data_IF_603107017316
#
_entry.id   IF_603107017316
#
_cell.length_a   1.000
_cell.length_b   1.000
_cell.length_c   1.000
_cell.angle_alpha   90.00
_cell.angle_beta   90.00
_cell.angle_gamma   90.00
#
_symmetry.space_group_name_H-M   'P 1'
#
loop_
_entity.id
_entity.type
_entity.pdbx_description
1 polymer ?
#
# COMPACT_ATOMS: atom_id res chain seq x y z
N UNK A 1 23.51 -15.58 5.06
CA UNK A 1 22.98 -14.05 5.53
C UNK A 1 21.69 -13.85 5.42
N UNK A 2 21.14 -13.43 7.02
CA UNK A 2 19.94 -13.20 7.39
C UNK A 2 19.23 -12.11 7.27
N UNK A 3 18.04 -11.55 6.11
CA UNK A 3 17.35 -10.46 5.76
C UNK A 3 15.88 -11.29 6.24
N UNK A 4 15.05 -11.34 7.18
CA UNK A 4 13.89 -10.81 7.80
C UNK A 4 13.05 -10.33 6.93
N UNK A 5 11.61 -10.51 6.62
CA UNK A 5 10.69 -10.70 8.07
C UNK A 5 9.59 -11.70 7.77
N UNK A 6 9.64 -12.89 8.29
CA UNK A 6 7.96 -13.77 8.35
C UNK A 6 8.16 -14.04 9.32
N UNK A 7 7.64 -13.31 10.76
CA UNK A 7 7.18 -14.13 12.26
C UNK A 7 8.48 -14.41 12.99
N UNK A 8 8.70 -13.86 14.20
CA UNK A 8 8.77 -14.52 15.34
C UNK A 8 7.76 -14.08 16.49
N UNK A 9 7.70 -14.77 17.17
CA UNK A 9 6.48 -15.10 18.27
C UNK A 9 6.71 -13.70 19.20
N UNK A 10 6.31 -12.76 18.96
CA UNK A 10 6.26 -11.56 19.73
C UNK A 10 5.57 -11.46 21.26
N UNK A 11 6.69 -11.54 21.98
CA UNK A 11 6.18 -11.31 23.23
C UNK A 11 5.02 -10.04 23.49
N UNK A 12 4.28 -10.34 24.70
CA UNK A 12 3.34 -9.16 24.90
C UNK A 12 4.09 -7.89 25.07
N UNK A 13 4.97 -7.25 24.72
CA UNK A 13 5.20 -6.08 25.66
C UNK A 13 4.57 -5.15 24.77
N UNK A 14 4.13 -3.69 24.75
CA UNK A 14 3.75 -2.97 24.33
C UNK A 14 4.09 -2.20 22.71
N UNK A 15 5.19 -2.86 22.25
CA UNK A 15 6.32 -2.46 21.18
C UNK A 15 6.14 -3.19 20.27
N UNK A 16 5.40 -4.12 20.09
CA UNK A 16 5.83 -5.24 18.95
C UNK A 16 5.08 -4.68 17.65
N UNK A 17 6.46 -4.11 16.61
CA UNK A 17 6.20 -3.19 15.38
C UNK A 17 5.16 -4.06 14.92
N UNK A 18 5.26 -5.95 14.50
CA UNK A 18 4.91 -6.77 13.82
C UNK A 18 3.31 -7.08 14.14
N UNK A 19 2.98 -6.59 15.22
CA UNK A 19 1.44 -6.44 15.96
C UNK A 19 1.27 -5.47 15.33
N UNK A 20 1.85 -4.17 15.77
CA UNK A 20 0.87 -2.93 15.21
C UNK A 20 0.84 -2.98 13.68
N UNK A 21 1.87 -3.87 12.71
CA UNK A 21 1.56 -3.74 11.41
C UNK A 21 0.48 -4.78 10.69
N UNK A 22 0.30 -5.54 11.59
CA UNK A 22 -0.31 -6.67 11.50
C UNK A 22 -2.01 -6.09 11.64
N UNK A 23 -2.63 -5.33 13.03
CA UNK A 23 -3.14 -4.58 13.06
C UNK A 23 -3.50 -3.57 12.03
N UNK A 24 -2.57 -2.43 11.61
CA UNK A 24 -2.61 -1.45 10.47
C UNK A 24 -3.16 -2.38 8.69
N UNK A 25 -2.65 -3.39 8.64
CA UNK A 25 -3.29 -4.20 7.34
C UNK A 25 -4.83 -4.75 7.70
N UNK A 26 -4.95 -4.89 8.67
CA UNK A 26 -6.14 -5.44 8.91
C UNK A 26 -6.79 -4.38 8.78
N UNK A 27 -6.84 -3.07 9.44
CA UNK A 27 -7.70 -1.77 9.36
C UNK A 27 -7.57 -1.63 7.89
N UNK A 28 -6.60 -1.48 6.87
CA UNK A 28 -6.29 -1.13 5.83
C UNK A 28 -7.92 -1.77 4.51
N UNK A 29 -7.51 -3.18 5.02
CA UNK A 29 -8.47 -3.72 4.16
C UNK A 29 -10.09 -3.85 4.83
N UNK A 30 -10.57 -3.52 6.01
CA UNK A 30 -11.76 -3.64 6.39
C UNK A 30 -12.45 -1.65 5.77
N UNK A 31 -11.55 -0.67 5.56
CA UNK A 31 -11.79 0.51 5.17
C UNK A 31 -11.86 0.15 3.71
N UNK A 32 -10.74 -0.58 2.95
CA UNK A 32 -11.27 -1.13 1.11
C UNK A 32 -12.21 -1.80 1.30
N UNK A 33 -12.88 -2.90 2.36
CA UNK A 33 -14.15 -3.26 1.55
C UNK A 33 -15.40 -2.75 2.28
N UNK A 34 -15.20 -1.38 3.21
CA UNK A 34 -16.82 -1.34 3.61
C UNK A 34 -16.48 0.01 2.57
N UNK A 35 -15.68 0.37 1.94
CA UNK A 35 -15.68 1.77 0.74
C UNK A 35 -15.94 0.87 -0.31
N UNK A 36 -15.18 -0.26 -0.86
CA UNK A 36 -15.44 -1.01 -2.43
C UNK A 36 -16.24 -1.98 -2.43
N UNK A 37 -16.75 -3.05 -1.38
CA UNK A 37 -17.16 -4.22 -1.42
C UNK A 37 -16.62 -5.12 -1.94
N UNK A 38 -15.62 -4.99 -2.60
CA UNK A 38 -14.40 -6.58 -2.56
C UNK A 38 -14.37 -6.88 -1.66
N UNK A 39 -14.89 -8.35 -2.16
CA UNK A 39 -14.92 -9.36 -1.73
C UNK A 39 -13.33 -10.20 -1.09
N UNK A 40 -12.30 -9.57 -1.41
CA UNK A 40 -11.11 -10.29 -1.35
C UNK A 40 -10.58 -9.52 0.07
N UNK A 41 -11.38 -7.88 0.65
CA UNK A 41 -10.63 -7.62 1.80
C UNK A 41 -11.96 -7.60 2.73
N UNK A 42 -12.91 -8.48 2.56
CA UNK A 42 -14.17 -8.79 3.41
C UNK A 42 -13.43 -9.22 4.93
N UNK A 43 -14.23 -8.76 6.05
CA UNK A 43 -13.11 -9.28 7.59
C UNK A 43 -12.92 -11.15 7.78
N UNK A 44 -14.22 -11.84 6.84
CA UNK A 44 -13.98 -12.85 6.67
C UNK A 44 -13.27 -13.51 5.85
N UNK A 45 -12.40 -13.14 4.78
CA UNK A 45 -11.71 -13.50 4.09
C UNK A 45 -10.20 -13.79 4.86
N UNK A 46 -9.44 -14.86 4.75
CA UNK A 46 -8.09 -14.41 5.93
C UNK A 46 -7.23 -13.95 4.74
N UNK A 47 -6.35 -12.97 5.69
CA UNK A 47 -5.13 -12.40 5.56
C UNK A 47 -3.87 -12.82 4.71
N UNK A 48 -3.78 -12.29 3.94
CA UNK A 48 -3.02 -12.81 2.54
C UNK A 48 -1.50 -11.94 2.81
N UNK A 49 -0.72 -12.00 2.92
CA UNK A 49 0.69 -10.72 3.59
C UNK A 49 1.30 -10.95 1.90
N UNK A 50 1.04 -11.44 0.86
CA UNK A 50 1.70 -12.00 0.08
C UNK A 50 2.81 -11.26 -1.11
N UNK A 51 1.86 -9.70 -1.59
CA UNK A 51 2.45 -8.86 -2.67
C UNK A 51 3.37 -8.71 -2.42
N UNK A 52 4.26 -8.36 -1.73
CA UNK A 52 5.76 -7.28 -1.33
C UNK A 52 6.72 -8.54 -1.39
N UNK A 53 6.58 -9.37 -0.07
CA UNK A 53 8.05 -10.10 -0.29
C UNK A 53 7.94 -11.23 -1.15
N UNK A 54 6.59 -11.11 -1.92
CA UNK A 54 7.12 -12.03 -3.65
C UNK A 54 7.58 -10.86 -4.44
N UNK A 55 6.99 -9.88 -4.59
CA UNK A 55 8.14 -8.57 -5.27
C UNK A 55 9.82 -8.97 -4.84
N UNK A 56 9.86 -9.02 -3.76
CA UNK A 56 11.10 -8.69 -3.31
C UNK A 56 11.87 -9.99 -3.84
N UNK A 57 11.30 -11.65 -3.67
CA UNK A 57 11.91 -12.31 -4.24
C UNK A 57 11.87 -12.95 -5.90
N UNK A 58 10.97 -11.88 -6.39
CA UNK A 58 11.51 -11.57 -8.13
C UNK A 58 12.50 -10.66 -8.52
N UNK A 59 13.23 -10.45 -7.13
CA UNK A 59 14.42 -9.16 -7.74
C UNK A 59 15.57 -10.27 -7.51
N UNK A 60 15.71 -11.34 -6.65
CA UNK A 60 16.55 -12.02 -6.74
C UNK A 60 17.13 -13.56 -7.26
N UNK A 61 15.84 -14.33 -7.60
CA UNK A 61 15.97 -15.81 -7.98
C UNK A 61 14.93 -16.06 -9.13
N UNK A 62 14.19 -14.97 -9.70
CA UNK A 62 13.23 -15.35 -10.73
C UNK A 62 11.96 -15.53 -9.54
N UNK A 63 10.90 -15.69 -9.74
CA UNK A 63 9.32 -15.83 -8.72
C UNK A 63 8.82 -17.17 -9.05
N UNK A 64 8.77 -17.91 -8.00
CA UNK A 64 8.66 -19.05 -7.76
C UNK A 64 7.25 -19.09 -8.05
N UNK A 65 6.01 -18.22 -7.54
CA UNK A 65 5.05 -18.15 -8.52
C UNK A 65 4.52 -16.95 -8.70
N UNK A 66 3.65 -16.71 -9.49
CA UNK A 66 2.83 -15.53 -10.34
C UNK A 66 1.95 -15.12 -9.53
N UNK A 67 1.70 -13.96 -10.06
CA UNK A 67 -0.08 -13.17 -9.31
C UNK A 67 -1.29 -14.01 -9.34
N UNK A 68 -1.76 -14.53 -10.41
CA UNK A 68 -2.37 -15.64 -10.75
C UNK A 68 -2.45 -16.70 -9.34
N UNK A 69 -1.72 -17.06 -9.37
CA UNK A 69 -1.05 -18.16 -8.72
C UNK A 69 -2.06 -18.34 -7.21
N UNK A 70 -2.21 -17.11 -6.56
CA UNK A 70 -2.68 -16.60 -5.56
C UNK A 70 -3.83 -16.63 -5.07
N UNK A 71 -4.72 -16.87 -4.39
CA UNK A 71 -5.95 -16.84 -4.12
C UNK A 71 -6.61 -15.52 -4.24
N UNK A 72 -7.66 -14.87 -4.35
CA UNK A 72 -8.43 -13.64 -4.33
C UNK A 72 -8.77 -13.57 -5.98
N UNK A 73 -8.89 -11.92 -6.10
CA UNK A 73 -9.14 -11.52 -7.75
C UNK A 73 -8.07 -10.80 -7.73
N UNK A 74 -7.52 -11.41 -8.98
CA UNK A 74 -5.81 -10.57 -9.41
C UNK A 74 -6.01 -9.44 -10.20
N UNK A 75 -7.17 -9.21 -10.19
CA UNK A 75 -7.98 -7.83 -11.17
C UNK A 75 -7.57 -6.62 -10.28
N UNK A 76 -7.49 -6.84 -9.01
CA UNK A 76 -6.77 -5.92 -7.93
C UNK A 76 -5.68 -6.34 -6.97
N UNK A 77 -4.96 -5.48 -7.19
CA UNK A 77 -3.38 -5.35 -6.40
C UNK A 77 -3.42 -4.32 -5.68
N UNK A 78 -3.28 -4.26 -4.08
CA UNK A 78 -2.49 -3.85 -3.11
C UNK A 78 -1.29 -3.93 -3.00
N UNK A 79 -0.39 -2.51 -2.78
CA UNK A 79 0.74 -2.68 -2.04
C UNK A 79 1.07 -2.04 -0.96
N UNK A 80 1.37 -2.61 -0.07
CA UNK A 80 1.65 -1.22 1.58
C UNK A 80 2.70 -1.56 2.04
N UNK A 81 3.60 -0.53 1.83
CA UNK A 81 5.02 -0.64 2.69
C UNK A 81 5.09 1.20 3.13
N UNK A 82 6.24 1.51 2.83
CA UNK A 82 6.98 2.32 3.51
C UNK A 82 7.16 3.55 2.16
N UNK A 83 6.72 4.47 1.95
CA UNK A 83 7.81 5.26 0.82
C UNK A 83 7.15 6.81 0.71
N UNK A 84 7.50 7.26 -0.21
CA UNK A 84 7.62 9.15 -0.28
C UNK A 84 7.16 9.11 -2.16
N UNK A 85 7.03 10.46 -1.99
CA UNK A 85 6.85 10.64 -3.29
C UNK A 85 7.77 10.70 -4.41
N UNK A 86 8.71 9.82 -4.17
CA UNK A 86 10.04 9.69 -5.28
C UNK A 86 10.17 7.81 -4.77
N UNK A 87 9.96 6.75 -4.10
CA UNK A 87 10.36 5.76 -4.06
C UNK A 87 8.90 4.63 -2.87
N UNK A 88 8.68 3.79 -3.47
CA UNK A 88 8.01 2.86 -2.33
C UNK A 88 9.18 1.23 -2.20
N UNK A 89 9.38 1.36 -0.43
CA UNK A 89 10.57 0.19 -0.16
C UNK A 89 11.29 0.05 -0.60
N UNK A 90 11.93 1.63 -0.61
CA UNK A 90 13.25 1.95 -1.12
C UNK A 90 13.68 1.58 -2.65
N UNK A 91 12.42 1.22 -3.24
CA UNK A 91 12.25 1.15 -4.79
C UNK A 91 11.77 2.16 -5.52
N UNK A 92 12.16 2.91 -6.79
CA UNK A 92 11.82 3.77 -7.88
C UNK A 92 10.54 3.12 -8.72
N UNK A 93 9.89 3.80 -9.12
CA UNK A 93 8.46 3.37 -10.00
C UNK A 93 8.81 2.34 -11.11
N UNK A 94 9.50 2.76 -11.42
CA UNK A 94 10.41 1.89 -12.44
C UNK A 94 10.92 0.34 -11.96
N UNK A 95 11.38 0.39 -11.10
CA UNK A 95 11.73 -1.04 -10.46
C UNK A 95 10.86 -1.97 -9.93
N UNK A 96 9.56 -1.22 -9.25
CA UNK A 96 8.47 -1.43 -8.92
C UNK A 96 7.81 -2.38 -10.32
N UNK A 97 7.85 -1.44 -11.42
CA UNK A 97 6.77 -1.78 -12.77
C UNK A 97 7.65 -3.50 -13.47
N UNK A 98 8.74 -3.21 -13.39
CA UNK A 98 9.86 -4.82 -13.62
C UNK A 98 9.55 -5.57 -12.64
N UNK A 99 9.51 -5.42 -11.66
CA UNK A 99 9.14 -6.67 -10.81
C UNK A 99 7.66 -6.95 -10.57
N UNK A 100 6.79 -6.39 -10.74
CA UNK A 100 5.30 -6.88 -11.25
C UNK A 100 5.05 -7.22 -12.51
N UNK A 101 5.92 -6.96 -13.23
CA UNK A 101 5.92 -8.01 -14.89
C UNK A 101 6.45 -9.10 -14.97
N UNK A 102 7.54 -9.31 -14.09
CA UNK A 102 7.98 -10.46 -13.66
C UNK A 102 7.14 -11.79 -12.89
N UNK A 103 6.50 -11.09 -11.96
CA UNK A 103 5.41 -11.62 -11.46
C UNK A 103 4.02 -12.16 -12.04
N UNK A 104 4.60 -11.27 -13.58
CA UNK A 104 3.40 -11.74 -14.37
C UNK A 104 1.79 -11.24 -14.17
N UNK A 105 1.94 -9.63 -13.75
CA UNK A 105 0.76 -8.92 -14.18
C UNK A 105 -0.37 -8.86 -14.87
N UNK A 106 0.59 -9.13 -15.79
CA UNK A 106 -0.69 -8.64 -17.10
C UNK A 106 -1.32 -10.35 -17.15
N UNK A 107 -0.36 -11.47 -17.23
CA UNK A 107 -1.43 -12.93 -17.10
C UNK A 107 -2.45 -12.62 -16.31
N UNK A 108 -2.24 -12.28 -14.96
CA UNK A 108 -2.87 -11.91 -13.83
C UNK A 108 -4.27 -11.11 -14.03
N UNK A 109 -4.32 -10.61 -15.36
CA UNK A 109 -5.84 -9.67 -15.73
C UNK A 109 -5.67 -8.65 -14.56
N UNK A 110 -4.81 -8.00 -14.05
CA UNK A 110 -4.72 -6.85 -12.90
C UNK A 110 -4.93 -5.74 -13.94
N UNK A 111 -6.14 -4.92 -13.28
CA UNK A 111 -6.75 -3.92 -13.70
C UNK A 111 -6.22 -2.39 -12.88
N UNK A 112 -6.17 -2.73 -11.76
CA UNK A 112 -6.24 -1.67 -10.71
C UNK A 112 -5.00 -2.27 -9.69
N UNK A 113 -3.89 -1.00 -9.36
CA UNK A 113 -2.86 -1.32 -8.57
C UNK A 113 -3.37 0.02 -7.71
N UNK A 114 -3.46 -0.44 -6.49
CA UNK A 114 -3.43 0.58 -5.36
C UNK A 114 -2.34 0.64 -4.23
N UNK A 115 -1.64 2.06 -4.46
CA UNK A 115 -0.20 1.66 -3.76
C UNK A 115 -0.65 2.29 -2.47
N UNK A 116 -0.67 1.79 -1.10
CA UNK A 116 -0.83 2.09 0.10
C UNK A 116 0.22 2.29 0.77
N UNK A 117 0.91 3.35 0.51
CA UNK A 117 2.28 3.79 1.39
C UNK A 117 1.99 5.39 1.25
N UNK A 118 2.65 6.08 2.39
CA UNK A 118 2.88 7.53 2.62
C UNK A 118 3.43 8.40 1.51
N UNK A 119 2.80 9.72 0.97
CA UNK A 119 2.85 10.45 0.27
C UNK A 119 3.31 9.99 -1.26
N UNK A 120 3.50 8.86 -1.35
CA UNK A 120 3.62 8.42 -3.34
C UNK A 120 2.70 9.24 -4.04
N UNK A 121 1.58 9.35 -4.27
CA UNK A 121 0.88 10.61 -4.98
C UNK A 121 0.84 11.98 -4.33
N UNK A 122 1.87 12.40 -3.50
CA UNK A 122 1.36 13.90 -2.75
C UNK A 122 1.68 14.93 -4.25
N UNK A 123 0.50 15.71 -4.00
CA UNK A 123 0.05 17.16 -4.85
C UNK A 123 0.78 17.95 -3.92
N UNK A 124 1.70 18.89 -4.19
CA UNK A 124 1.85 20.30 -4.13
C UNK A 124 1.22 21.17 -5.32
N UNK A 125 0.32 22.27 -5.01
CA UNK A 125 0.62 23.45 -6.01
C UNK A 125 1.74 24.08 -6.20
N UNK A 126 2.01 23.80 -7.16
CA UNK A 126 3.88 24.43 -7.43
C UNK A 126 2.78 25.75 -8.95
N UNK A 127 3.53 26.83 -8.61
CA UNK A 127 3.66 27.36 -9.61
C UNK A 127 4.41 27.02 -10.43
N UNK A 128 3.66 27.21 -12.00
CA UNK A 128 4.59 27.35 -12.86
C UNK A 128 4.36 25.57 -13.70
N UNK A 129 4.75 25.37 -14.96
CA UNK A 129 4.43 24.04 -15.41
C UNK A 129 5.23 22.86 -15.40
N UNK A 130 5.76 22.76 -14.24
CA UNK A 130 6.83 22.39 -13.86
C UNK A 130 6.32 20.71 -13.85
N UNK A 131 6.39 19.61 -14.59
CA UNK A 131 5.93 18.46 -14.50
C UNK A 131 5.97 17.64 -13.27
N UNK A 132 5.40 17.63 -11.97
CA UNK A 132 5.40 16.67 -11.10
C UNK A 132 5.57 15.35 -11.25
N UNK A 133 7.09 14.87 -11.11
CA UNK A 133 7.18 13.15 -11.23
C UNK A 133 6.95 13.11 -9.86
N UNK A 134 6.24 11.47 -9.97
CA UNK A 134 5.52 10.96 -8.45
C UNK A 134 5.98 9.44 -8.73
N UNK A 135 6.21 8.61 -7.57
CA UNK A 135 6.18 7.76 -7.38
C UNK A 135 5.15 6.64 -8.31
N UNK A 136 3.70 7.40 -8.39
CA UNK A 136 2.82 5.91 -8.75
C UNK A 136 2.47 6.91 -10.37
N UNK A 137 3.48 7.90 -10.89
CA UNK A 137 3.29 8.23 -11.88
C UNK A 137 4.42 7.61 -12.89
N UNK A 138 5.67 7.11 -12.25
CA UNK A 138 6.80 7.29 -12.87
C UNK A 138 6.25 5.06 -12.97
N UNK A 139 5.38 4.71 -11.78
CA UNK A 139 5.16 3.19 -11.87
C UNK A 139 3.98 3.38 -13.09
N UNK A 140 3.16 4.20 -13.26
CA UNK A 140 2.44 3.98 -14.56
C UNK A 140 2.25 4.43 -15.74
N UNK A 141 3.93 4.92 -15.62
CA UNK A 141 4.35 5.18 -16.96
C UNK A 141 4.95 4.04 -17.78
N UNK A 142 5.61 3.39 -16.76
CA UNK A 142 6.66 2.16 -17.02
C UNK A 142 5.56 0.79 -17.27
N UNK A 143 4.92 1.08 -16.78
CA UNK A 143 3.68 -0.30 -16.97
C UNK A 143 2.94 0.30 -18.63
N UNK A 144 2.85 1.59 -18.48
CA UNK A 144 1.84 1.52 -20.00
C UNK A 144 3.17 1.47 -20.66
N UNK A 145 4.14 1.75 -20.99
CA UNK A 145 5.39 1.67 -21.79
C UNK A 145 5.61 -0.36 -21.64
N UNK A 146 4.91 -1.04 -21.14
CA UNK A 146 5.18 -2.30 -21.07
C UNK A 146 3.60 -3.04 -21.96
N UNK A 147 2.80 -1.83 -22.22
CA UNK A 147 1.59 -2.81 -22.89
C UNK A 147 0.92 -2.80 -21.64
N UNK A 148 0.91 -2.36 -20.33
CA UNK A 148 -0.31 -2.57 -19.67
C UNK A 148 -0.61 -1.61 -19.05
N UNK A 149 -2.30 -1.36 -19.80
CA UNK A 149 -3.03 -0.14 -18.82
C UNK A 149 -3.48 -0.18 -18.00
N UNK A 150 -3.00 -0.42 -16.65
CA UNK A 150 -3.59 -0.43 -15.46
C UNK A 150 -3.63 0.20 -14.72
N UNK A 151 -4.57 0.96 -13.79
CA UNK A 151 -4.83 2.27 -12.98
C UNK A 151 -4.41 2.59 -12.08
N UNK A 152 -3.60 3.00 -12.14
CA UNK A 152 -2.15 3.30 -9.98
C UNK A 152 -2.75 4.11 -9.66
N UNK A 153 -3.30 4.19 -8.25
CA UNK A 153 -3.69 4.89 -7.01
C UNK A 153 -2.83 5.16 -6.05
N UNK A 154 -2.61 6.58 -5.44
CA UNK A 154 -1.76 6.39 -4.30
C UNK A 154 -2.95 7.67 -3.57
N UNK A 155 -2.55 7.57 -2.04
CA UNK A 155 -2.86 8.37 -1.21
C UNK A 155 -2.23 9.96 -1.68
N UNK A 156 -3.09 10.98 -1.46
CA UNK A 156 -2.17 12.55 -1.39
C UNK A 156 -1.13 12.86 -0.60
N UNK A 157 -1.23 12.17 0.53
CA UNK A 157 -0.45 12.65 1.89
C UNK A 157 0.09 11.34 2.49
N UNK A 158 0.34 11.71 4.00
CA UNK A 158 0.72 10.32 4.53
C UNK A 158 -0.80 9.21 5.27
N UNK A 159 -0.61 8.19 5.08
CA UNK A 159 -1.77 7.10 5.87
C UNK A 159 -1.39 6.85 7.13
N UNK A 160 -2.99 7.69 7.38
CA UNK A 160 -2.80 7.53 9.32
C UNK A 160 -3.69 6.67 9.37
N UNK A 161 -3.27 6.11 11.12
CA UNK A 161 -4.00 5.11 11.52
C UNK A 161 -4.53 5.05 12.98
N UNK A 162 -5.59 5.68 13.08
CA UNK A 162 -5.67 6.21 14.58
C UNK A 162 -6.86 4.85 15.57
N UNK A 163 -6.50 4.73 16.57
CA UNK A 163 -6.83 3.25 17.54
C UNK A 163 -5.71 3.00 18.54
N UNK A 164 -5.45 2.03 18.79
CA UNK A 164 -5.08 1.32 20.00
C UNK A 164 -5.11 -0.13 20.52
N UNK A 165 -4.31 -0.07 21.48
CA UNK A 165 -4.35 -1.62 22.12
C UNK A 165 -5.77 -1.99 22.82
N UNK A 166 -5.90 -3.11 21.97
CA UNK A 166 -7.51 -3.52 22.84
C UNK A 166 -7.01 -4.94 23.54
N UNK A 167 -7.62 -5.27 24.53
CA UNK A 167 -7.86 -6.59 25.22
C UNK A 167 -8.27 -7.97 24.14
N UNK A 168 -7.65 -8.86 24.28
CA UNK A 168 -7.22 -10.45 23.69
C UNK A 168 -7.64 -11.30 24.62
N UNK A 169 -8.22 -11.72 25.39
CA UNK A 169 -7.53 -12.84 26.19
C UNK A 169 -7.08 -12.29 27.49
N UNK A 170 -5.68 -12.76 27.76
CA UNK A 170 -4.49 -12.46 28.49
C UNK A 170 -3.22 -11.66 27.55
N UNK A 171 -3.68 -11.25 26.58
CA UNK A 171 -3.02 -10.40 25.80
C UNK A 171 -3.83 -9.14 25.32
N UNK A 172 -2.18 -8.51 24.61
CA UNK A 172 -3.16 -7.05 23.89
C UNK A 172 -2.97 -7.36 22.51
N UNK A 173 -4.41 -6.47 21.39
CA UNK A 173 -3.63 -6.49 20.05
C UNK A 173 -4.05 -5.18 19.67
N UNK A 174 -3.33 -4.84 18.69
CA UNK A 174 -3.72 -3.27 17.66
C UNK A 174 -4.72 -3.15 17.14
N UNK A 175 -5.53 -2.46 17.69
CA UNK A 175 -6.67 -2.15 16.39
C UNK A 175 -6.97 -1.16 16.31
N UNK A 176 -7.07 -0.68 15.32
CA UNK A 176 -6.94 0.59 14.41
C UNK A 176 -8.20 1.09 13.73
N UNK A 177 -9.62 2.03 14.30
CA UNK A 177 -10.64 1.70 14.18
C UNK A 177 -10.68 3.44 12.80
N UNK A 178 -10.27 4.08 12.47
CA UNK A 178 -9.86 4.80 11.58
C UNK A 178 -8.78 5.19 10.89
N UNK A 179 -9.16 5.16 9.35
CA UNK A 179 -7.45 5.27 8.69
C UNK A 179 -8.24 6.59 7.60
N UNK A 180 -6.89 7.29 7.88
CA UNK A 180 -7.38 8.76 7.59
C UNK A 180 -6.09 9.10 6.49
N UNK A 181 -6.13 9.97 5.42
CA UNK A 181 -5.24 10.66 4.50
C UNK A 181 -5.05 11.82 4.94
N UNK A 182 -3.57 12.54 5.64
CA UNK A 182 -3.67 13.88 5.96
C UNK A 182 -2.06 14.41 6.13
N UNK A 183 -1.61 15.38 5.99
CA UNK A 183 -0.62 15.78 6.59
C UNK A 183 0.01 15.42 7.62
N UNK A 184 1.03 16.06 8.12
CA UNK A 184 1.30 16.16 9.85
C UNK A 184 0.44 17.08 10.14
N UNK A 185 0.36 16.94 11.69
CA UNK A 185 -0.51 17.80 12.53
C UNK A 185 -0.73 19.22 12.63
N UNK A 186 0.28 19.71 12.88
CA UNK A 186 1.45 21.00 12.80
C UNK A 186 1.09 21.86 11.21
N UNK A 187 0.76 21.18 10.17
CA UNK A 187 0.57 21.32 8.96
C UNK A 187 -1.04 21.64 9.31
N UNK A 188 -1.88 20.69 9.46
CA UNK A 188 -3.49 21.33 9.92
C UNK A 188 -3.36 22.43 10.05
N UNK A 189 -3.04 22.45 11.63
CA UNK A 189 -3.04 23.51 12.73
C UNK A 189 -2.58 24.99 12.29
N UNK A 190 -1.57 24.57 11.09
CA UNK A 190 -1.78 26.11 10.56
C UNK A 190 -2.47 26.42 9.32
N UNK A 191 -3.19 25.16 9.03
CA UNK A 191 -4.52 25.72 8.12
C UNK A 191 -4.27 25.77 6.62
N UNK A 192 -2.65 24.59 6.16
CA UNK A 192 -2.35 25.02 4.88
C UNK A 192 -2.63 23.32 4.64
N UNK A 193 -3.29 22.29 4.78
CA UNK A 193 -3.93 21.33 4.07
C UNK A 193 -4.47 20.58 5.54
N UNK A 194 -5.83 19.70 4.77
CA UNK A 194 -6.65 19.20 5.49
C UNK A 194 -6.98 17.45 5.78
N UNK A 195 -7.46 16.93 6.79
CA UNK A 195 -7.45 15.71 6.82
C UNK A 195 -8.23 15.11 5.48
N UNK A 196 -8.46 14.25 4.54
CA UNK A 196 -9.11 13.47 3.90
C UNK A 196 -9.86 12.19 4.52
N UNK A 197 -11.54 11.67 4.49
CA UNK A 197 -11.92 10.44 4.38
C UNK A 197 -11.07 9.45 3.53
N UNK A 198 -10.89 8.27 4.07
CA UNK A 198 -10.20 7.19 3.16
C UNK A 198 -10.44 6.98 1.90
N UNK A 199 -11.69 7.36 2.29
CA UNK A 199 -12.64 6.99 -0.08
C UNK A 199 -12.08 8.22 -0.64
N UNK A 200 -12.25 9.23 0.00
CA UNK A 200 -11.82 10.62 -0.81
C UNK A 200 -10.10 11.22 -0.88
N UNK A 201 -8.98 10.26 -0.29
CA UNK A 201 -8.03 10.67 -0.10
C UNK A 201 -6.95 10.13 -1.42
N UNK A 202 -7.43 8.91 -2.00
CA UNK A 202 -6.71 8.34 -3.31
C UNK A 202 -6.60 9.39 -4.32
N UNK A 203 -5.58 9.45 -5.22
CA UNK A 203 -5.18 9.82 -6.30
C UNK A 203 -4.87 9.22 -7.84
N UNK A 204 -5.58 9.19 -8.52
CA UNK A 204 -5.35 8.29 -9.75
C UNK A 204 -4.23 8.85 -10.60
N UNK A 205 -2.74 8.14 -10.76
CA UNK A 205 -1.42 8.41 -11.36
C UNK A 205 -2.24 9.31 -12.90
N UNK A 206 -1.37 9.86 -13.44
CA UNK A 206 -0.97 10.57 -14.89
C UNK A 206 0.23 10.09 -15.34
N UNK A 207 0.21 9.75 -16.31
CA UNK A 207 1.38 9.48 -17.36
C UNK A 207 1.65 10.98 -17.74
#
# INVERSE_FOLDING_TARGET
MMLFFGKAKGSADEADENASRAGRLQALRSHFYAWKKWQEFAPEVPFQPHAIQQMLNALDDNPTKQLRDYKGDPSILVLNAHGNDTVFNGYSGQQVAEMLQRLGIGAAGTREIWVAACSVALQEQQPGPATISRFVNELRDHLLQAGLDIKVYGPRNILWYSGGLVPLGNQHKYEYDEVYIAPEDDMIAQGKDRKYAFNEGWLLAHP
#
